data_IF_708956810009
#
_entry.id   IF_708956810009
#
_cell.length_a   1.000
_cell.length_b   1.000
_cell.length_c   1.000
_cell.angle_alpha   90.00
_cell.angle_beta   90.00
_cell.angle_gamma   90.00
#
_symmetry.space_group_name_H-M   'P 1'
#
loop_
_entity.id
_entity.type
_entity.pdbx_description
1 polymer ?
#
# COMPACT_ATOMS: atom_id res chain seq x y z
N UNK A 1 6.21 -3.68 -84.50
CA UNK A 1 6.88 -2.39 -83.96
C UNK A 1 6.38 -1.43 -83.01
N UNK A 2 5.22 -1.29 -83.11
CA UNK A 2 4.43 -0.05 -82.75
C UNK A 2 3.63 -0.32 -81.21
N UNK A 3 3.27 -1.65 -81.19
CA UNK A 3 2.42 -2.30 -79.74
C UNK A 3 3.50 -2.46 -78.38
N UNK A 4 4.80 -3.00 -79.00
CA UNK A 4 5.53 -3.03 -77.95
C UNK A 4 6.00 -2.31 -77.26
N UNK A 5 6.12 -0.69 -77.79
CA UNK A 5 6.58 0.39 -77.31
C UNK A 5 5.59 0.93 -76.28
N UNK A 6 4.45 1.04 -76.17
CA UNK A 6 3.00 1.05 -75.99
C UNK A 6 3.22 0.17 -74.20
N UNK A 7 2.85 -1.18 -74.98
CA UNK A 7 3.50 -1.82 -73.54
C UNK A 7 4.56 -1.66 -72.73
N UNK A 8 5.57 -1.55 -73.05
CA UNK A 8 6.53 -0.93 -72.35
C UNK A 8 6.51 0.29 -71.30
N UNK A 9 5.73 1.20 -72.12
CA UNK A 9 5.27 2.47 -71.07
C UNK A 9 4.34 2.41 -70.22
N UNK A 10 3.30 1.09 -70.84
CA UNK A 10 2.27 1.20 -69.57
C UNK A 10 3.22 0.35 -68.61
N UNK A 11 4.24 -0.92 -68.53
CA UNK A 11 4.78 -1.28 -67.69
C UNK A 11 5.59 -0.32 -66.65
N UNK A 12 6.62 0.51 -67.42
CA UNK A 12 7.24 1.05 -66.97
C UNK A 12 6.56 2.55 -65.63
N UNK A 13 5.20 3.39 -66.17
CA UNK A 13 3.96 3.97 -65.56
C UNK A 13 3.53 3.33 -64.35
N UNK A 14 3.39 2.13 -64.46
CA UNK A 14 2.75 0.71 -63.50
C UNK A 14 3.92 0.74 -62.28
N UNK A 15 5.47 0.72 -62.68
CA UNK A 15 6.31 0.34 -61.71
C UNK A 15 6.90 1.98 -61.01
N UNK A 16 5.87 3.07 -62.06
CA UNK A 16 6.59 4.08 -61.14
C UNK A 16 5.26 4.47 -60.10
N UNK A 17 4.23 4.04 -59.78
CA UNK A 17 3.20 4.18 -58.98
C UNK A 17 3.76 3.32 -57.72
N UNK A 18 4.50 2.67 -57.63
CA UNK A 18 4.99 1.70 -56.72
C UNK A 18 5.79 2.77 -55.66
N UNK A 19 6.76 3.61 -56.30
CA UNK A 19 7.74 4.29 -55.82
C UNK A 19 7.48 5.52 -54.01
N UNK A 20 7.89 5.10 -53.27
CA UNK A 20 7.86 6.19 -51.85
C UNK A 20 6.99 6.14 -51.18
N UNK A 21 6.33 4.90 -50.35
CA UNK A 21 5.67 4.69 -49.05
C UNK A 21 6.82 4.78 -48.08
N UNK A 22 7.65 5.95 -47.90
CA UNK A 22 8.63 6.68 -47.10
C UNK A 22 8.02 7.10 -46.15
N UNK A 23 7.41 6.59 -45.95
CA UNK A 23 6.42 7.19 -44.44
C UNK A 23 7.09 6.82 -43.70
N UNK A 24 7.74 7.94 -42.41
CA UNK A 24 8.94 7.65 -41.55
C UNK A 24 8.37 6.17 -40.62
N UNK A 25 9.42 5.28 -40.29
CA UNK A 25 9.00 3.85 -39.55
C UNK A 25 8.74 4.35 -38.67
N UNK A 26 7.18 3.65 -38.02
CA UNK A 26 7.06 4.16 -36.82
C UNK A 26 8.02 3.61 -35.75
N UNK A 27 8.41 4.46 -35.34
CA UNK A 27 9.27 4.36 -33.86
C UNK A 27 9.04 3.17 -33.23
N UNK A 28 10.15 1.36 -33.29
CA UNK A 28 10.24 0.66 -32.82
C UNK A 28 9.85 0.72 -31.01
N UNK A 29 8.66 0.11 -30.59
CA UNK A 29 8.62 -0.27 -29.16
C UNK A 29 9.52 -0.38 -28.66
N UNK A 30 10.36 0.31 -27.26
CA UNK A 30 10.71 0.26 -26.33
C UNK A 30 10.47 -0.73 -25.62
N UNK A 31 8.94 -0.57 -24.82
CA UNK A 31 8.25 -1.37 -24.26
C UNK A 31 7.04 -1.18 -23.67
N UNK A 32 6.00 -1.83 -23.09
CA UNK A 32 4.53 -2.03 -22.70
C UNK A 32 4.93 -0.96 -21.56
N UNK A 33 3.42 0.08 -21.52
CA UNK A 33 2.90 0.15 -20.04
C UNK A 33 1.24 0.33 -20.13
N UNK A 34 1.06 0.47 -19.01
CA UNK A 34 -0.49 1.06 -18.91
C UNK A 34 -0.94 2.42 -18.51
N UNK A 35 -1.97 2.57 -18.96
CA UNK A 35 -2.87 4.06 -17.94
C UNK A 35 -3.17 4.14 -17.06
N UNK A 36 -2.76 4.47 -16.04
CA UNK A 36 -2.72 4.47 -14.07
C UNK A 36 -3.95 5.24 -14.01
N UNK A 37 -4.20 6.84 -14.22
CA UNK A 37 -5.08 7.32 -13.62
C UNK A 37 -6.21 7.03 -14.72
N UNK A 38 -7.73 7.37 -14.29
CA UNK A 38 -8.98 7.27 -14.60
C UNK A 38 -8.98 7.54 -16.07
N UNK A 39 -8.22 8.81 -16.00
CA UNK A 39 -8.17 9.66 -17.54
C UNK A 39 -6.69 10.12 -17.77
N UNK A 40 -5.90 9.88 -18.45
CA UNK A 40 -4.64 10.44 -19.22
C UNK A 40 -4.55 11.12 -20.31
N UNK A 41 -3.85 12.16 -20.10
CA UNK A 41 -3.95 13.27 -21.32
C UNK A 41 -2.30 13.24 -21.80
N UNK A 42 -2.93 12.61 -23.02
CA UNK A 42 -1.37 12.60 -24.17
C UNK A 42 -1.21 13.68 -24.99
N UNK A 43 -0.14 14.46 -24.92
CA UNK A 43 -0.02 15.86 -25.08
C UNK A 43 0.97 15.91 -26.42
N UNK A 44 0.96 16.55 -27.49
CA UNK A 44 1.77 16.91 -28.33
C UNK A 44 3.42 17.08 -28.27
N UNK A 45 3.95 17.77 -27.19
CA UNK A 45 4.95 18.14 -26.51
C UNK A 45 5.02 18.21 -25.01
N UNK A 46 6.24 18.53 -24.13
CA UNK A 46 6.25 17.91 -23.21
C UNK A 46 6.15 18.99 -22.10
N UNK A 47 5.58 20.42 -22.94
CA UNK A 47 5.16 21.64 -22.21
C UNK A 47 3.58 21.30 -21.93
N UNK A 48 3.09 22.03 -20.73
CA UNK A 48 2.20 21.36 -20.33
C UNK A 48 1.11 21.83 -20.57
N UNK A 49 1.56 23.41 -21.33
CA UNK A 49 0.24 24.09 -22.13
C UNK A 49 0.19 23.51 -24.23
N UNK A 50 0.95 22.77 -23.88
CA UNK A 50 1.01 21.68 -25.30
C UNK A 50 -1.27 21.35 -25.54
N UNK A 51 -1.38 20.86 -26.66
CA UNK A 51 -2.70 20.76 -26.93
C UNK A 51 -2.73 19.07 -26.77
N UNK A 52 -3.59 18.61 -26.31
CA UNK A 52 -3.63 16.93 -25.98
C UNK A 52 -4.18 16.31 -27.09
N UNK A 53 -3.45 15.55 -27.81
CA UNK A 53 -3.65 14.72 -28.94
C UNK A 53 -4.41 13.38 -28.65
N UNK A 54 -4.21 12.67 -27.65
CA UNK A 54 -5.21 11.49 -27.14
C UNK A 54 -5.92 11.48 -25.63
N UNK A 55 -6.91 10.89 -25.57
CA UNK A 55 -7.44 11.10 -24.06
C UNK A 55 -7.43 9.42 -23.50
N UNK A 56 -6.76 8.96 -22.89
CA UNK A 56 -6.96 7.52 -22.77
C UNK A 56 -7.36 6.84 -21.27
N UNK A 57 -8.18 5.48 -20.80
CA UNK A 57 -8.82 5.71 -20.06
C UNK A 57 -7.67 4.32 -19.05
N UNK A 58 -8.09 4.52 -17.50
CA UNK A 58 -6.87 3.39 -17.33
C UNK A 58 -7.63 2.10 -17.26
N UNK A 59 -6.32 1.57 -17.71
CA UNK A 59 -5.60 -0.43 -17.58
C UNK A 59 -5.84 0.00 -19.78
N UNK A 60 -6.06 0.57 -20.16
CA UNK A 60 -5.62 0.90 -21.67
C UNK A 60 -4.05 0.55 -21.73
N UNK A 61 -3.89 -0.03 -22.84
CA UNK A 61 -2.36 -0.33 -23.00
C UNK A 61 -1.42 0.74 -23.98
N UNK A 62 -0.36 0.88 -24.01
CA UNK A 62 0.46 2.27 -24.32
C UNK A 62 1.91 1.58 -24.64
N UNK A 63 2.32 1.53 -26.13
CA UNK A 63 3.42 1.40 -26.28
C UNK A 63 4.44 2.12 -26.03
N UNK A 64 5.72 2.15 -25.21
CA UNK A 64 6.58 3.08 -25.17
C UNK A 64 7.93 3.47 -26.15
N UNK A 65 7.97 4.59 -26.73
CA UNK A 65 8.71 4.86 -28.36
C UNK A 65 10.11 5.61 -27.76
N UNK A 66 9.91 6.41 -26.57
CA UNK A 66 11.27 6.70 -25.81
C UNK A 66 10.67 7.47 -24.85
N UNK A 67 12.42 8.03 -23.89
CA UNK A 67 11.95 8.26 -22.71
C UNK A 67 12.92 9.52 -22.35
N UNK A 68 12.45 10.61 -22.15
CA UNK A 68 12.93 11.77 -21.91
C UNK A 68 12.61 12.14 -20.45
N UNK A 69 14.04 11.72 -19.27
CA UNK A 69 14.06 12.38 -18.19
C UNK A 69 12.10 11.98 -17.25
N UNK A 70 11.60 12.48 -16.81
CA UNK A 70 10.28 11.87 -16.15
C UNK A 70 9.15 11.41 -17.53
N UNK A 71 9.01 12.36 -18.88
CA UNK A 71 8.19 12.04 -19.94
C UNK A 71 8.46 10.76 -20.42
N UNK A 72 7.35 9.88 -21.02
CA UNK A 72 7.60 9.17 -21.59
C UNK A 72 6.74 8.89 -23.22
N UNK A 73 7.31 9.30 -24.33
CA UNK A 73 6.87 9.24 -25.75
C UNK A 73 5.71 7.84 -25.77
N UNK A 74 4.95 7.76 -25.96
CA UNK A 74 3.29 6.60 -25.64
C UNK A 74 2.86 6.58 -27.36
N UNK A 75 2.95 5.35 -27.78
CA UNK A 75 1.57 5.29 -29.23
C UNK A 75 0.34 4.76 -28.20
N UNK A 76 -0.72 5.02 -28.74
CA UNK A 76 -2.00 4.58 -28.25
C UNK A 76 -2.41 3.64 -29.65
N UNK A 77 -3.24 2.38 -29.10
CA UNK A 77 -3.66 1.19 -29.87
C UNK A 77 -4.10 2.32 -30.84
N UNK A 78 -4.77 3.46 -30.55
CA UNK A 78 -5.43 4.39 -32.53
C UNK A 78 -4.01 4.58 -33.15
N UNK A 79 -2.64 4.33 -33.01
CA UNK A 79 -1.94 5.03 -33.85
C UNK A 79 -1.26 6.34 -33.50
N UNK A 80 -2.09 6.86 -32.65
CA UNK A 80 -1.35 8.18 -32.26
C UNK A 80 -0.38 8.59 -31.05
N UNK A 81 0.38 9.25 -31.71
CA UNK A 81 1.72 9.35 -30.94
C UNK A 81 1.76 10.51 -29.77
N UNK A 82 1.89 10.82 -28.74
CA UNK A 82 2.43 11.98 -27.55
C UNK A 82 3.38 11.69 -26.52
N UNK A 83 3.74 12.93 -25.72
CA UNK A 83 4.13 12.47 -24.26
C UNK A 83 3.05 12.50 -23.16
N UNK A 84 3.19 11.56 -22.47
CA UNK A 84 3.04 11.72 -20.72
C UNK A 84 3.72 11.86 -19.84
N UNK A 85 3.34 11.75 -18.59
CA UNK A 85 4.53 11.77 -17.41
C UNK A 85 4.33 10.41 -17.37
N UNK A 86 5.81 9.63 -16.68
CA UNK A 86 6.09 8.39 -16.46
C UNK A 86 5.65 8.23 -14.93
N UNK A 87 4.93 8.61 -13.65
CA UNK A 87 4.63 8.76 -12.51
C UNK A 87 3.05 8.29 -12.77
N UNK A 88 2.71 8.61 -13.79
CA UNK A 88 1.11 8.29 -14.30
C UNK A 88 0.61 6.66 -15.08
N UNK A 89 2.15 6.41 -15.70
CA UNK A 89 1.95 4.94 -15.68
C UNK A 89 2.26 4.10 -15.44
N UNK A 90 1.74 2.57 -15.42
CA UNK A 90 1.67 1.29 -14.87
C UNK A 90 2.71 0.27 -15.66
N UNK A 91 2.88 -0.61 -15.00
CA UNK A 91 3.78 -1.79 -15.59
C UNK A 91 3.02 -3.17 -15.63
N UNK A 92 3.20 -3.72 -17.05
CA UNK A 92 2.22 -5.11 -16.73
C UNK A 92 2.16 -5.75 -15.25
N UNK A 93 3.34 -5.76 -14.94
CA UNK A 93 3.46 -6.71 -13.41
C UNK A 93 2.10 -5.53 -12.18
N UNK A 94 2.63 -4.20 -12.25
CA UNK A 94 1.59 -3.32 -11.64
C UNK A 94 -0.44 -3.50 -11.78
N UNK A 95 -0.39 -3.93 -12.76
CA UNK A 95 -1.55 -4.16 -13.78
C UNK A 95 -2.21 -5.39 -13.08
N UNK A 96 -1.20 -6.48 -13.01
CA UNK A 96 -1.72 -7.86 -12.57
C UNK A 96 -1.52 -7.77 -11.19
N UNK A 97 -0.73 -6.77 -10.04
CA UNK A 97 -1.09 -6.59 -9.02
C UNK A 97 -2.77 -6.11 -8.13
N UNK A 98 -3.11 -5.17 -9.32
CA UNK A 98 -4.23 -4.80 -8.86
C UNK A 98 -5.19 -4.96 -9.23
N UNK A 99 -5.36 -5.89 -9.90
CA UNK A 99 -6.22 -7.60 -9.85
C UNK A 99 -6.25 -8.27 -8.86
N UNK A 100 -5.03 -8.97 -8.44
CA UNK A 100 -4.82 -9.71 -7.33
C UNK A 100 -5.31 -8.83 -6.46
N UNK A 101 -5.15 -7.26 -5.98
CA UNK A 101 -5.64 -6.88 -4.78
C UNK A 101 -7.40 -6.58 -4.63
N UNK A 102 -7.99 -6.59 -5.57
CA UNK A 102 -8.88 -6.80 -6.04
C UNK A 102 -9.50 -8.12 -5.76
N UNK A 103 -9.09 -9.12 -6.40
CA UNK A 103 -9.02 -10.67 -5.62
C UNK A 103 -9.43 -10.89 -4.30
N UNK A 104 -8.39 -10.36 -3.79
CA UNK A 104 -8.17 -10.70 -2.39
C UNK A 104 -9.08 -9.95 -1.63
N UNK A 105 -9.39 -8.93 -1.74
CA UNK A 105 -9.91 -8.08 -1.23
C UNK A 105 -11.65 -8.27 -1.08
N UNK A 106 -12.07 -9.11 -2.36
CA UNK A 106 -13.18 -9.46 -2.52
C UNK A 106 -13.66 -10.67 -1.42
N UNK A 107 -12.42 -11.19 -1.19
CA UNK A 107 -12.36 -12.30 0.17
C UNK A 107 -12.74 -11.67 1.51
N UNK A 108 -12.24 -10.70 1.92
CA UNK A 108 -11.39 -10.16 3.19
C UNK A 108 -13.06 -9.49 3.84
N UNK A 109 -13.13 -9.91 5.15
CA UNK A 109 -13.77 -9.49 6.05
C UNK A 109 -14.29 -7.64 5.95
N UNK A 110 -15.35 -7.29 5.54
CA UNK A 110 -15.57 -5.64 5.91
C UNK A 110 -15.57 -5.38 6.95
N UNK A 111 -14.81 -4.28 7.70
CA UNK A 111 -15.09 -3.70 8.96
C UNK A 111 -15.78 -2.15 8.59
N UNK A 112 -16.56 -2.54 7.96
CA UNK A 112 -17.94 -1.63 7.92
C UNK A 112 -18.02 -0.90 6.44
N UNK A 113 -19.39 -0.62 5.91
CA UNK A 113 -19.82 -0.02 4.90
C UNK A 113 -19.71 1.82 5.04
N UNK A 114 -18.75 2.74 4.18
CA UNK A 114 -18.58 3.93 4.43
C UNK A 114 -19.14 4.85 2.83
N UNK A 115 -18.97 5.93 3.08
CA UNK A 115 -19.35 7.14 2.18
C UNK A 115 -18.13 8.08 2.03
N UNK A 116 -17.97 8.90 1.66
CA UNK A 116 -17.17 10.21 1.39
C UNK A 116 -18.11 11.19 1.01
N UNK A 117 -17.60 12.51 1.51
CA UNK A 117 -18.55 13.71 1.47
C UNK A 117 -18.83 14.54 0.23
N UNK A 118 -17.26 14.55 -0.70
CA UNK A 118 -17.21 14.54 -1.91
C UNK A 118 -16.72 13.66 -2.92
N UNK A 119 -16.90 13.56 -4.29
CA UNK A 119 -15.76 12.86 -4.81
C UNK A 119 -14.31 13.35 -4.31
N UNK A 120 -13.89 11.89 -4.42
CA UNK A 120 -12.57 11.23 -3.98
C UNK A 120 -11.59 10.56 -5.06
N UNK A 121 -10.64 10.49 -5.25
CA UNK A 121 -9.81 9.77 -5.41
C UNK A 121 -9.54 8.34 -5.09
N UNK A 122 -9.68 7.29 -5.47
CA UNK A 122 -8.80 5.70 -5.27
C UNK A 122 -7.58 5.74 -5.77
N UNK A 123 -6.52 5.37 -4.95
CA UNK A 123 -5.23 5.17 -5.63
C UNK A 123 -4.61 3.49 -5.42
N UNK A 124 -3.64 3.59 -6.20
CA UNK A 124 -2.77 2.12 -6.05
C UNK A 124 -2.36 1.73 -5.42
N UNK A 125 -1.79 3.20 -4.51
CA UNK A 125 -0.86 2.37 -3.24
C UNK A 125 -1.09 3.84 -2.62
N UNK A 126 -0.56 3.51 -1.51
CA UNK A 126 -0.96 4.67 0.04
C UNK A 126 -0.27 6.03 0.02
N UNK A 127 -0.44 6.33 -1.22
CA UNK A 127 0.31 7.69 -1.23
C UNK A 127 -0.38 8.65 -2.75
N UNK A 128 -0.33 10.21 -2.11
CA UNK A 128 -1.22 11.34 -2.94
C UNK A 128 -1.25 11.53 -3.79
N UNK A 129 0.30 10.97 -4.72
CA UNK A 129 1.24 11.37 -6.06
C UNK A 129 0.72 10.01 -6.79
N UNK A 130 0.68 8.93 -6.61
CA UNK A 130 0.36 7.72 -7.01
C UNK A 130 -0.85 7.73 -7.81
N UNK A 131 -0.85 6.81 -9.27
CA UNK A 131 -2.14 7.13 -10.37
C UNK A 131 -3.69 6.87 -9.04
N UNK A 132 -4.92 7.49 -9.51
CA UNK A 132 -5.95 7.19 -9.27
C UNK A 132 -6.78 6.65 -10.15
N UNK A 133 -6.88 5.31 -9.65
CA UNK A 133 -7.76 4.10 -11.00
C UNK A 133 -9.01 4.29 -11.06
N UNK A 134 -9.84 5.03 -9.83
CA UNK A 134 -11.49 4.90 -9.58
C UNK A 134 -11.20 6.33 -9.02
N UNK A 135 -12.36 6.79 -9.00
CA UNK A 135 -12.77 8.31 -8.28
C UNK A 135 -14.67 7.59 -8.08
N UNK A 136 -14.79 7.73 -6.51
CA UNK A 136 -15.93 7.65 -5.58
C UNK A 136 -16.41 9.37 -5.74
N UNK A 137 -17.90 8.90 -6.28
CA UNK A 137 -19.04 9.91 -6.26
C UNK A 137 -19.38 10.57 -4.92
N UNK A 138 -19.30 11.60 -4.54
CA UNK A 138 -20.20 11.95 -3.28
C UNK A 138 -21.14 10.69 -2.56
N UNK A 139 -21.45 10.83 -1.80
CA UNK A 139 -22.09 9.50 -0.68
C UNK A 139 -22.48 7.89 -1.74
N UNK A 140 -21.11 7.82 -2.36
CA UNK A 140 -21.40 6.57 -3.08
C UNK A 140 -20.65 5.65 -2.07
N UNK A 141 -21.20 4.33 -1.91
CA UNK A 141 -20.84 3.73 -0.57
C UNK A 141 -19.96 2.62 -1.10
N UNK A 142 -18.73 2.29 -0.08
CA UNK A 142 -17.98 1.07 -0.37
C UNK A 142 -17.30 0.62 1.16
N UNK A 143 -17.40 -0.91 0.95
CA UNK A 143 -16.55 -1.49 2.44
C UNK A 143 -14.94 -0.78 2.50
N UNK A 144 -15.06 -0.49 3.81
CA UNK A 144 -13.42 -0.14 4.17
C UNK A 144 -12.84 -2.01 4.86
N UNK A 145 -11.68 -2.26 4.59
CA UNK A 145 -11.32 -3.66 4.58
C UNK A 145 -9.61 -3.47 5.75
N UNK A 146 -9.01 -2.70 5.72
CA UNK A 146 -7.98 -2.09 6.04
C UNK A 146 -7.62 -0.91 6.59
N UNK A 147 -6.09 -0.67 7.20
CA UNK A 147 -5.98 0.30 7.58
C UNK A 147 -3.98 0.46 7.14
N UNK A 148 -3.27 1.67 6.78
CA UNK A 148 -2.09 1.44 6.74
C UNK A 148 -1.52 2.81 7.00
N UNK A 149 -0.58 3.01 7.74
CA UNK A 149 -0.17 4.13 8.57
C UNK A 149 1.16 4.17 7.75
N UNK A 150 1.09 5.39 7.03
CA UNK A 150 2.87 5.75 5.86
C UNK A 150 3.33 7.21 6.36
N UNK A 151 4.57 6.84 6.31
CA UNK A 151 5.08 8.51 6.36
C UNK A 151 4.83 9.34 5.09
N UNK A 152 4.86 10.45 5.04
CA UNK A 152 4.54 10.93 3.80
C UNK A 152 6.69 11.59 3.60
N UNK A 153 6.91 11.29 2.05
CA UNK A 153 7.59 11.30 1.39
C UNK A 153 7.75 11.41 0.13
N UNK A 154 8.43 12.08 -0.64
CA UNK A 154 8.50 11.73 -2.04
C UNK A 154 8.30 10.42 -2.66
N UNK A 155 7.23 10.57 -3.71
CA UNK A 155 6.91 9.56 -4.64
C UNK A 155 8.32 9.44 -5.51
N UNK A 156 8.32 8.05 -5.70
CA UNK A 156 8.79 7.31 -7.16
C UNK A 156 7.95 5.90 -7.86
N UNK A 157 7.95 6.34 -8.75
CA UNK A 157 6.96 4.84 -9.39
C UNK A 157 8.06 4.33 -9.87
N UNK A 158 7.46 2.90 -9.38
CA UNK A 158 8.57 2.07 -10.58
C UNK A 158 8.90 1.87 -11.87
N UNK A 159 8.05 2.69 -12.68
CA UNK A 159 8.31 3.24 -13.95
C UNK A 159 9.63 4.02 -14.21
N UNK A 160 9.90 4.94 -12.95
CA UNK A 160 10.44 5.85 -12.72
C UNK A 160 11.84 5.04 -12.77
N UNK A 161 11.60 4.31 -11.45
CA UNK A 161 12.98 3.37 -11.25
C UNK A 161 13.24 2.48 -12.11
N UNK A 162 12.54 1.96 -12.80
CA UNK A 162 12.99 1.23 -13.78
C UNK A 162 13.54 1.99 -15.24
N UNK A 163 13.28 3.40 -15.32
CA UNK A 163 13.85 4.13 -16.40
C UNK A 163 15.18 4.85 -15.78
N UNK A 164 15.14 5.11 -14.82
CA UNK A 164 16.53 5.73 -13.67
C UNK A 164 17.29 4.36 -13.73
N UNK A 165 17.06 3.53 -13.44
CA UNK A 165 17.92 1.80 -13.73
C UNK A 165 18.56 1.25 -15.04
N UNK A 166 17.67 1.76 -15.54
CA UNK A 166 18.33 1.78 -17.61
C UNK A 166 19.19 2.81 -17.73
N UNK A 167 18.58 3.96 -17.21
CA UNK A 167 19.74 5.32 -17.33
C UNK A 167 21.51 4.98 -16.54
N UNK A 168 21.35 4.67 -15.47
CA UNK A 168 22.16 4.30 -14.43
C UNK A 168 23.62 3.93 -15.07
N UNK A 169 24.59 4.61 -15.34
CA UNK A 169 25.70 3.90 -16.06
C UNK A 169 25.79 3.35 -14.86
N UNK A 170 26.50 1.83 -15.80
CA UNK A 170 27.43 0.56 -14.67
C UNK A 170 28.34 1.00 -13.71
N UNK A 171 27.90 1.05 -12.95
CA UNK A 171 29.09 1.24 -11.74
C UNK A 171 30.47 0.48 -12.48
N UNK A 172 31.11 1.46 -12.05
CA UNK A 172 32.35 0.86 -12.87
C UNK A 172 33.15 0.89 -11.60
N UNK A 173 32.93 -0.78 -11.23
CA UNK A 173 34.27 -1.43 -10.56
C UNK A 173 35.24 -1.02 -10.04
N UNK A 174 35.35 0.26 -9.85
CA UNK A 174 36.89 0.55 -9.56
C UNK A 174 37.64 -1.12 -9.89
N UNK A 175 38.44 -1.39 -10.64
CA UNK A 175 39.27 -2.33 -10.66
C UNK A 175 40.01 -2.77 -9.56
N UNK A 176 39.55 -3.48 -8.66
CA UNK A 176 40.81 -3.65 -7.16
C UNK A 176 42.27 -3.47 -7.70
N UNK A 177 42.80 -2.75 -6.91
CA UNK A 177 44.22 -2.38 -7.43
C UNK A 177 45.24 -3.69 -7.01
N UNK A 178 45.43 -4.64 -8.21
CA UNK A 178 45.79 -5.97 -8.26
C UNK A 178 47.33 -5.54 -7.72
N UNK A 179 47.48 -6.02 -6.43
CA UNK A 179 48.53 -5.65 -5.97
C UNK A 179 49.47 -6.98 -6.28
N UNK A 180 50.67 -6.38 -7.43
CA UNK A 180 51.19 -6.91 -8.62
C UNK A 180 52.13 -8.38 -7.26
N UNK A 181 52.09 -9.26 -7.90
CA UNK A 181 52.90 -10.47 -6.96
C UNK A 181 54.66 -10.26 -7.06
N UNK A 182 54.72 -10.13 -6.21
CA UNK A 182 56.43 -9.73 -5.96
C UNK A 182 57.46 -11.00 -6.15
N UNK A 183 57.44 -11.34 -7.74
CA UNK A 183 58.36 -12.48 -8.56
C UNK A 183 59.63 -12.58 -8.07
N UNK A 184 60.46 -13.16 -7.53
CA UNK A 184 61.66 -13.32 -7.44
C UNK A 184 62.08 -14.06 -8.67
N UNK A 185 63.07 -13.03 -9.60
CA UNK A 185 64.39 -13.69 -10.09
C UNK A 185 64.96 -13.00 -10.97
N UNK A 186 66.35 -12.71 -10.96
CA UNK A 186 67.79 -12.39 -11.81
C UNK A 186 67.35 -11.39 -12.45
N UNK A 187 68.39 -10.13 -11.53
CA UNK A 187 69.05 -9.06 -12.08
C UNK A 187 70.05 -9.72 -12.95
N UNK A 188 70.25 -9.14 -14.24
CA UNK A 188 71.29 -8.81 -14.83
C UNK A 188 71.78 -7.17 -14.61
N UNK A 189 72.55 -6.60 -14.58
CA UNK A 189 73.66 -5.88 -14.84
C UNK A 189 73.20 -4.19 -14.00
N UNK A 190 73.76 -3.74 -13.55
CA UNK A 190 74.79 -2.29 -13.25
C UNK A 190 73.67 -0.90 -12.90
N UNK A 191 73.56 -0.74 -11.92
CA UNK A 191 74.47 0.45 -11.52
C UNK A 191 73.62 0.97 -9.88
N UNK A 192 74.95 0.89 -9.09
CA UNK A 192 74.65 1.24 -7.84
C UNK A 192 74.33 2.94 -7.06
N UNK A 193 72.95 3.16 -7.40
CA UNK A 193 73.03 4.11 -6.59
C UNK A 193 73.06 4.54 -5.27
N UNK A 194 73.84 6.03 -5.04
CA UNK A 194 74.39 6.12 -3.29
C UNK A 194 73.05 5.69 -2.32
N UNK A 195 72.82 5.51 -1.28
CA UNK A 195 71.76 5.33 -0.10
C UNK A 195 71.50 7.03 -0.07
N UNK A 196 70.12 7.13 -0.20
CA UNK A 196 69.42 8.76 0.25
C UNK A 196 69.70 8.77 1.25
N UNK A 197 69.51 10.11 1.99
CA UNK A 197 69.66 10.22 2.96
C UNK A 197 68.41 10.13 3.97
N UNK A 198 68.01 10.29 4.64
CA UNK A 198 66.94 10.57 5.62
C UNK A 198 66.41 12.01 5.01
N UNK A 199 64.75 11.77 4.85
CA UNK A 199 64.04 12.85 4.98
C UNK A 199 64.18 13.82 6.18
N UNK A 200 64.59 15.38 5.85
CA UNK A 200 64.50 16.28 7.17
C UNK A 200 62.84 15.42 8.38
N UNK A 201 63.02 16.29 9.59
CA UNK A 201 61.57 16.12 10.71
C UNK A 201 60.65 17.24 10.02
N UNK A 202 59.52 17.26 10.23
CA UNK A 202 58.52 18.82 10.52
C UNK A 202 59.50 19.32 11.59
N UNK A 203 59.32 20.79 10.83
CA UNK A 203 60.19 21.92 11.78
C UNK A 203 58.95 21.76 12.99
N UNK A 204 59.49 22.15 14.06
CA UNK A 204 58.70 21.90 15.45
C UNK A 204 57.31 23.00 15.85
N UNK A 205 57.19 24.00 14.96
CA UNK A 205 56.52 24.98 15.00
C UNK A 205 55.17 24.35 13.72
N UNK A 206 55.32 23.20 12.90
CA UNK A 206 54.20 23.18 12.19
C UNK A 206 53.04 22.95 12.23
N UNK A 207 52.74 23.51 13.63
CA UNK A 207 51.01 23.63 14.26
C UNK A 207 50.98 24.67 13.96
N UNK A 208 51.99 26.01 14.44
CA UNK A 208 51.70 27.61 14.42
C UNK A 208 51.26 28.39 12.94
N UNK A 209 52.05 27.36 12.15
CA UNK A 209 51.88 27.35 10.69
C UNK A 209 51.39 26.71 9.87
N UNK A 210 50.35 26.11 10.64
CA UNK A 210 48.62 25.20 9.82
C UNK A 210 47.66 25.90 10.93
N UNK A 211 47.96 27.02 11.67
CA UNK A 211 46.53 28.26 12.39
C UNK A 211 46.90 29.21 11.37
N UNK A 212 46.18 29.15 10.14
CA UNK A 212 45.89 30.66 9.16
C UNK A 212 45.23 31.11 10.08
N UNK A 213 45.92 32.40 10.26
CA UNK A 213 45.25 33.82 10.86
C UNK A 213 43.65 33.85 10.01
N UNK A 214 42.55 34.19 10.68
CA UNK A 214 41.20 34.52 10.27
C UNK A 214 41.81 35.23 9.17
N UNK A 215 41.92 35.63 7.49
CA UNK A 215 41.30 36.38 6.90
C UNK A 215 39.72 36.88 7.11
N UNK A 216 40.17 38.48 6.91
CA UNK A 216 38.59 38.81 6.97
C UNK A 216 38.02 38.25 5.81
N UNK A 217 37.08 37.26 6.32
CA UNK A 217 35.41 36.81 5.70
C UNK A 217 34.71 37.93 5.42
N UNK A 218 34.21 38.34 4.50
CA UNK A 218 33.33 39.14 4.04
C UNK A 218 31.88 38.46 5.39
N UNK A 219 31.46 39.45 6.32
CA UNK A 219 30.14 38.35 6.59
C UNK A 219 29.40 38.05 5.61
N UNK A 220 29.20 36.00 5.74
CA UNK A 220 28.06 35.78 4.82
C UNK A 220 27.31 36.03 4.65
N UNK A 221 26.56 36.29 3.80
CA UNK A 221 24.88 37.53 3.29
C UNK A 221 23.62 36.57 3.96
N UNK A 222 23.00 37.02 4.62
CA UNK A 222 22.18 37.14 6.11
C UNK A 222 21.21 35.47 4.70
N UNK A 223 20.93 35.75 4.06
CA UNK A 223 20.13 34.94 2.65
C UNK A 223 20.98 34.05 2.64
N UNK A 224 22.22 33.07 2.84
CA UNK A 224 22.88 31.95 2.48
C UNK A 224 23.12 31.12 4.05
N UNK A 225 23.04 31.94 5.04
CA UNK A 225 22.91 31.20 6.53
C UNK A 225 20.82 30.64 6.78
N UNK A 226 20.41 32.08 6.20
CA UNK A 226 18.75 31.51 6.12
C UNK A 226 18.79 30.40 5.41
N UNK A 227 18.79 30.04 3.99
CA UNK A 227 18.60 29.23 3.52
C UNK A 227 19.37 27.58 3.80
N UNK A 228 20.51 28.11 4.61
CA UNK A 228 21.23 26.65 5.22
C UNK A 228 20.68 26.41 6.21
N UNK A 229 19.97 27.23 7.02
CA UNK A 229 18.99 26.94 8.31
C UNK A 229 17.65 26.24 7.94
N UNK A 230 17.25 27.14 6.74
CA UNK A 230 15.99 26.58 5.97
C UNK A 230 16.40 24.83 5.78
N UNK A 231 17.33 24.55 5.29
CA UNK A 231 17.35 23.35 4.38
C UNK A 231 17.92 22.52 5.81
N UNK A 232 18.43 22.58 7.00
CA UNK A 232 18.67 21.68 8.03
C UNK A 232 17.64 21.76 9.39
N UNK A 233 16.70 22.87 9.04
CA UNK A 233 15.32 22.73 9.42
C UNK A 233 14.13 22.01 9.02
N UNK A 234 14.27 22.22 7.03
CA UNK A 234 13.35 21.46 7.08
C UNK A 234 13.51 19.64 6.96
N UNK A 235 15.01 19.11 7.18
CA UNK A 235 15.79 18.17 7.68
C UNK A 235 15.41 17.60 9.03
N UNK A 236 14.52 18.37 9.88
CA UNK A 236 14.65 17.91 11.48
C UNK A 236 13.33 18.07 11.41
N UNK A 237 12.36 18.49 10.31
CA UNK A 237 10.53 18.47 11.12
C UNK A 237 10.30 16.63 11.08
N UNK A 238 9.73 16.02 12.24
CA UNK A 238 9.42 14.87 11.89
C UNK A 238 8.63 14.02 11.00
N UNK A 239 8.80 13.09 10.66
CA UNK A 239 8.20 12.34 9.40
C UNK A 239 6.20 12.45 9.73
N UNK A 240 5.89 13.31 9.11
CA UNK A 240 4.22 13.67 8.76
C UNK A 240 3.88 12.59 8.30
N UNK A 241 3.28 11.27 9.67
CA UNK A 241 2.27 10.23 9.24
C UNK A 241 1.03 11.03 8.53
N UNK A 242 0.55 10.02 7.28
CA UNK A 242 -0.68 9.85 6.66
C UNK A 242 -1.51 8.23 7.01
N UNK A 243 -2.58 8.12 7.77
CA UNK A 243 -3.59 7.56 7.96
C UNK A 243 -4.33 7.09 6.31
N UNK A 244 -4.11 5.67 6.14
CA UNK A 244 -4.58 5.30 4.54
C UNK A 244 -5.57 3.90 4.86
N UNK A 245 -6.77 4.35 4.61
CA UNK A 245 -7.62 3.21 4.29
C UNK A 245 -7.61 2.77 2.75
N UNK A 246 -7.83 1.06 3.05
CA UNK A 246 -8.09 0.16 2.13
C UNK A 246 -9.41 -0.20 1.96
N UNK A 247 -9.82 0.13 0.82
CA UNK A 247 -11.36 -0.05 0.55
C UNK A 247 -11.60 -1.02 -0.66
N UNK A 248 -13.04 -1.79 -0.69
CA UNK A 248 -13.72 -2.25 -1.90
C UNK A 248 -14.70 -1.65 -2.34
N UNK A 249 -14.56 -1.09 -3.87
CA UNK A 249 -15.66 -0.03 -3.93
C UNK A 249 -17.42 -1.73 -4.76
N UNK A 250 -18.26 -0.81 -5.03
CA UNK A 250 -19.47 -1.81 -5.47
C UNK A 250 -19.01 -2.68 -6.58
N UNK A 251 -18.08 -1.75 -7.30
CA UNK A 251 -17.82 -3.16 -8.92
C UNK A 251 -16.76 -3.76 -8.64
N UNK A 252 -16.40 -3.97 -7.21
CA UNK A 252 -15.08 -4.98 -6.83
C UNK A 252 -14.02 -4.68 -6.96
N UNK A 253 -13.50 -3.27 -7.56
CA UNK A 253 -12.35 -2.68 -7.27
C UNK A 253 -11.70 -2.90 -6.15
N UNK A 254 -10.57 -2.57 -5.74
CA UNK A 254 -9.93 -2.40 -4.60
C UNK A 254 -8.52 -1.18 -4.61
N UNK A 255 -8.56 -0.50 -3.12
CA UNK A 255 -7.42 0.83 -3.86
C UNK A 255 -7.56 1.32 -2.40
N UNK A 256 -6.60 2.54 -2.44
CA UNK A 256 -6.48 3.54 -1.03
C UNK A 256 -6.58 4.55 -1.01
N UNK A 257 -7.73 4.72 0.02
CA UNK A 257 -8.44 6.59 0.12
C UNK A 257 -7.45 7.08 1.12
N UNK A 258 -7.34 8.33 1.71
CA UNK A 258 -6.88 8.99 2.74
C UNK A 258 -8.05 8.88 3.95
N UNK A 259 -7.94 8.03 5.16
CA UNK A 259 -8.46 7.81 6.21
C UNK A 259 -9.98 9.06 6.84
N UNK A 260 -9.36 9.94 6.50
CA UNK A 260 -9.66 11.40 6.96
C UNK A 260 -10.87 11.48 6.35
N UNK A 261 -11.06 11.22 4.82
CA UNK A 261 -12.00 11.91 3.91
C UNK A 261 -13.01 10.31 4.00
N UNK A 262 -13.20 9.47 4.16
CA UNK A 262 -14.20 8.50 4.86
C UNK A 262 -15.29 8.97 5.85
N UNK A 263 -16.31 8.69 5.52
CA UNK A 263 -17.94 8.36 7.00
C UNK A 263 -18.37 6.87 6.83
N UNK A 264 -18.25 6.94 8.22
CA UNK A 264 -18.51 5.44 8.38
C UNK A 264 -20.04 5.91 8.34
N UNK A 265 -21.08 4.98 7.35
CA UNK A 265 -22.47 4.67 7.46
C UNK A 265 -23.19 4.43 8.65
N UNK A 266 -23.23 4.39 9.57
CA UNK A 266 -23.70 4.05 10.96
C UNK A 266 -24.84 4.93 11.42
N UNK A 267 -26.43 4.44 11.22
CA UNK A 267 -27.38 5.21 11.67
C UNK A 267 -27.39 6.30 12.74
N UNK A 268 -27.68 7.64 12.77
CA UNK A 268 -26.84 8.64 13.97
C UNK A 268 -28.13 8.47 15.29
N UNK A 269 -29.03 8.00 15.13
CA UNK A 269 -29.39 7.58 16.28
C UNK A 269 -28.28 6.54 17.61
N UNK A 270 -27.09 5.75 17.01
CA UNK A 270 -25.91 5.41 17.36
C UNK A 270 -24.98 6.52 17.41
N UNK A 271 -24.85 6.93 16.10
CA UNK A 271 -23.64 7.44 15.91
C UNK A 271 -22.98 8.51 16.79
N UNK A 272 -24.01 8.89 17.38
CA UNK A 272 -23.79 10.24 18.59
C UNK A 272 -22.88 9.74 19.92
N UNK A 273 -23.07 8.80 19.80
CA UNK A 273 -22.61 8.19 21.07
C UNK A 273 -21.38 7.69 20.87
N UNK A 274 -20.42 8.54 20.04
CA UNK A 274 -19.08 8.37 19.60
C UNK A 274 -18.20 9.00 20.33
N UNK A 275 -18.82 10.12 21.10
CA UNK A 275 -17.95 10.56 22.13
C UNK A 275 -17.05 11.73 21.35
N UNK A 276 -17.38 12.02 20.99
CA UNK A 276 -15.81 12.69 19.34
C UNK A 276 -14.42 11.69 18.93
N UNK A 277 -14.96 10.27 19.21
CA UNK A 277 -14.05 9.39 18.38
C UNK A 277 -14.52 9.15 17.23
N UNK A 278 -13.27 8.97 16.56
CA UNK A 278 -13.57 8.49 14.86
C UNK A 278 -14.20 7.05 14.87
N UNK A 279 -15.32 6.77 14.53
CA UNK A 279 -15.49 5.49 14.31
C UNK A 279 -14.69 5.08 12.95
N UNK A 280 -13.89 3.57 13.74
CA UNK A 280 -13.42 2.75 12.78
C UNK A 280 -13.58 1.27 11.99
N UNK A 281 -14.90 0.80 12.69
CA UNK A 281 -15.37 0.07 12.02
C UNK A 281 -16.85 -0.02 12.77
N UNK A 282 -17.90 -0.44 12.09
CA UNK A 282 -18.88 -1.30 12.36
C UNK A 282 -19.66 -2.23 11.92
N UNK A 283 -20.46 -3.02 12.42
CA UNK A 283 -21.40 -4.23 12.34
C UNK A 283 -22.63 -4.26 12.59
N UNK A 284 -23.36 -5.06 12.39
CA UNK A 284 -25.13 -5.69 12.69
C UNK A 284 -24.87 -6.97 13.09
N UNK A 285 -25.19 -6.61 14.97
CA UNK A 285 -25.59 -7.92 15.91
C UNK A 285 -26.31 -8.54 15.69
N UNK A 286 -27.63 -8.56 14.78
CA UNK A 286 -28.96 -8.96 14.83
C UNK A 286 -30.37 -7.90 14.91
N UNK A 287 -31.35 -8.28 14.40
CA UNK A 287 -32.43 -6.96 14.76
C UNK A 287 -33.28 -7.49 15.59
N UNK A 288 -33.95 -6.36 15.82
CA UNK A 288 -34.69 -6.50 17.14
C UNK A 288 -36.21 -5.44 16.44
N UNK A 289 -37.31 -5.83 16.62
CA UNK A 289 -38.59 -5.76 16.51
C UNK A 289 -39.11 -4.73 17.52
N UNK A 290 -39.63 -3.24 16.88
CA UNK A 290 -39.65 -2.80 17.84
C UNK A 290 -41.39 -1.73 17.11
N UNK A 291 -42.73 -2.47 17.39
CA UNK A 291 -43.75 -1.98 16.90
C UNK A 291 -43.82 -3.22 15.40
N UNK A 292 -44.05 -1.90 14.48
CA UNK A 292 -43.51 -1.79 12.74
C UNK A 292 -42.19 -1.60 12.72
N UNK A 293 -41.45 -1.16 13.42
CA UNK A 293 -40.70 -1.03 12.92
C UNK A 293 -38.79 -1.84 13.24
N UNK A 294 -38.14 -2.14 12.19
CA UNK A 294 -37.06 -3.17 13.06
C UNK A 294 -36.11 -2.16 13.11
N UNK A 295 -35.40 -2.24 13.89
CA UNK A 295 -34.27 -1.75 14.70
C UNK A 295 -32.92 -2.85 14.87
N UNK A 296 -31.53 -2.17 14.74
CA UNK A 296 -30.33 -3.26 14.96
C UNK A 296 -29.85 -3.14 16.40
N UNK A 297 -29.37 -4.16 16.20
CA UNK A 297 -28.04 -4.22 17.49
C UNK A 297 -26.82 -3.83 16.66
N UNK A 298 -25.69 -3.50 17.13
CA UNK A 298 -24.62 -2.83 16.63
C UNK A 298 -23.04 -3.27 17.56
N UNK A 299 -22.33 -3.54 16.77
CA UNK A 299 -21.19 -3.56 17.14
C UNK A 299 -20.09 -2.24 16.51
N UNK A 300 -19.35 -1.88 17.68
CA UNK A 300 -18.57 -0.22 16.65
C UNK A 300 -17.19 -0.79 17.01
N UNK A 301 -15.97 -0.10 16.37
CA UNK A 301 -14.72 0.06 17.01
C UNK A 301 -14.36 1.41 17.25
N UNK A 302 -13.68 2.53 17.52
CA UNK A 302 -13.16 3.34 18.09
C UNK A 302 -11.56 4.16 18.04
N UNK A 303 -11.61 5.38 17.80
CA UNK A 303 -10.25 5.70 17.80
C UNK A 303 -10.28 7.11 18.43
N UNK A 304 -9.78 7.45 19.49
CA UNK A 304 -9.14 9.20 19.86
C UNK A 304 -8.46 9.99 18.68
N UNK A 305 -7.71 9.38 18.07
CA UNK A 305 -6.28 9.85 18.16
C UNK A 305 -5.99 9.18 16.68
N UNK A 306 -6.08 9.78 15.58
CA UNK A 306 -5.03 9.54 14.45
C UNK A 306 -4.00 9.14 14.29
N UNK A 307 -3.42 9.01 13.24
CA UNK A 307 -2.05 8.42 13.43
C UNK A 307 -1.25 7.40 13.96
N UNK A 308 -1.24 6.42 14.86
CA UNK A 308 -1.62 5.39 16.08
C UNK A 308 -1.40 4.71 14.82
N UNK A 309 -0.47 3.57 15.78
CA UNK A 309 -0.02 2.23 14.74
C UNK A 309 -0.88 0.91 14.81
N UNK A 310 -1.73 1.46 15.59
CA UNK A 310 -3.37 0.31 16.12
C UNK A 310 -4.37 0.93 15.33
N UNK A 311 -5.67 -0.05 15.19
CA UNK A 311 -6.59 0.83 14.21
C UNK A 311 -7.93 1.26 14.93
N UNK A 312 -7.98 0.60 16.21
CA UNK A 312 -9.09 1.08 17.22
C UNK A 312 -8.44 1.28 18.85
N UNK A 313 -8.95 1.67 19.90
CA UNK A 313 -8.40 1.78 21.61
C UNK A 313 -9.59 2.12 22.27
N UNK A 314 -10.90 1.06 21.77
CA UNK A 314 -12.24 0.91 22.45
C UNK A 314 -12.79 0.93 21.44
N UNK A 315 -14.12 -0.18 21.85
CA UNK A 315 -14.71 -1.32 21.01
C UNK A 315 -16.44 -1.01 21.98
N UNK A 316 -17.25 -0.97 21.35
CA UNK A 316 -18.79 -1.07 22.00
C UNK A 316 -19.63 -2.15 21.38
N UNK A 317 -20.62 -2.14 22.26
CA UNK A 317 -21.57 -2.78 21.72
C UNK A 317 -22.91 -2.20 22.27
N UNK A 318 -23.81 -1.72 21.46
CA UNK A 318 -25.10 -0.58 21.17
C UNK A 318 -26.15 -2.05 21.04
N UNK A 319 -27.20 -1.82 22.44
CA UNK A 319 -28.11 -2.88 22.10
C UNK A 319 -29.83 -2.06 22.31
N UNK A 320 -30.35 -1.97 21.39
CA UNK A 320 -31.69 -1.26 21.41
C UNK A 320 -32.56 -2.26 21.85
N UNK A 321 -33.28 -1.12 23.15
CA UNK A 321 -34.38 -1.73 24.07
C UNK A 321 -35.70 -0.95 23.58
N UNK A 322 -36.29 -2.69 22.63
CA UNK A 322 -37.40 -1.88 22.42
C UNK A 322 -38.92 -1.57 23.61
N UNK A 323 -38.49 -1.78 25.05
CA UNK A 323 -39.47 -1.09 25.42
C UNK A 323 -39.36 0.16 26.15
N UNK A 324 -37.95 0.89 25.64
CA UNK A 324 -37.40 2.42 25.85
C UNK A 324 -37.47 2.48 24.72
N UNK A 325 -37.39 2.33 23.43
CA UNK A 325 -37.29 2.91 22.65
C UNK A 325 -36.13 3.63 21.81
N UNK A 326 -34.95 3.08 22.99
CA UNK A 326 -33.44 3.74 22.74
C UNK A 326 -32.11 2.66 23.11
N UNK A 327 -31.35 3.09 22.38
CA UNK A 327 -29.96 2.69 22.68
C UNK A 327 -29.39 2.93 23.90
N UNK A 328 -28.83 1.47 24.41
CA UNK A 328 -28.10 1.73 25.74
C UNK A 328 -26.73 1.06 25.34
N UNK A 329 -25.75 0.89 25.76
CA UNK A 329 -24.69 0.40 26.39
C UNK A 329 -24.67 -0.98 26.39
N UNK A 330 -24.44 -2.06 26.02
CA UNK A 330 -24.56 -3.43 26.50
C UNK A 330 -23.14 -4.37 26.73
N UNK A 331 -22.27 -3.45 25.86
CA UNK A 331 -20.69 -4.06 26.50
C UNK A 331 -20.05 -2.70 26.14
N UNK A 332 -18.87 -2.45 26.80
CA UNK A 332 -17.62 -1.34 26.77
C UNK A 332 -16.33 -1.93 26.96
N UNK A 333 -15.27 -1.70 25.71
CA UNK A 333 -13.74 -2.28 26.22
C UNK A 333 -13.18 -0.52 25.93
N UNK A 334 -12.41 -0.06 26.52
CA UNK A 334 -11.79 0.98 26.32
C UNK A 334 -10.00 1.00 26.55
N UNK A 335 -9.38 1.66 26.25
CA UNK A 335 -7.68 1.66 26.35
C UNK A 335 -7.15 0.35 25.92
N UNK A 336 -7.54 -0.05 24.96
CA UNK A 336 -7.45 -1.31 24.23
C UNK A 336 -6.46 -0.49 23.00
N UNK A 337 -5.18 -1.99 22.50
CA UNK A 337 -4.92 -1.16 21.25
C UNK A 337 -5.73 -2.38 20.06
N UNK A 338 -5.75 -2.27 19.33
CA UNK A 338 -6.93 -2.85 18.78
C UNK A 338 -6.39 -2.79 16.87
N UNK A 339 -6.28 -3.88 17.00
CA UNK A 339 -6.08 -4.01 14.80
C UNK A 339 -6.70 -4.91 14.60
N UNK A 340 -7.27 -4.42 13.18
CA UNK A 340 -7.88 -5.43 11.92
C UNK A 340 -6.94 -6.59 11.26
N UNK A 341 -8.08 -7.89 11.16
CA UNK A 341 -9.42 -7.83 11.00
C UNK A 341 -10.46 -8.11 12.35
N UNK A 342 -11.63 -7.28 12.42
CA UNK A 342 -12.34 -7.48 13.12
C UNK A 342 -13.99 -8.22 12.15
N UNK A 343 -14.18 -9.70 12.84
CA UNK A 343 -15.67 -9.45 12.54
C UNK A 343 -16.25 -10.49 13.00
N UNK A 344 -17.78 -10.64 12.26
CA UNK A 344 -18.57 -11.34 12.46
C UNK A 344 -18.90 -12.56 12.09
N UNK A 345 -19.39 -13.75 13.01
CA UNK A 345 -19.02 -14.66 12.90
C UNK A 345 -20.34 -16.02 13.79
N UNK A 346 -20.50 -16.92 13.52
CA UNK A 346 -21.38 -17.76 14.21
C UNK A 346 -20.52 -18.49 15.25
N UNK A 347 -20.75 -18.48 16.30
CA UNK A 347 -19.85 -19.22 17.73
C UNK A 347 -20.75 -20.27 17.93
N UNK A 348 -20.17 -21.35 18.69
CA UNK A 348 -21.10 -22.50 19.54
C UNK A 348 -20.41 -21.98 21.11
N UNK A 349 -21.82 -22.01 21.69
CA UNK A 349 -21.43 -21.30 23.05
C UNK A 349 -22.68 -22.78 23.87
N UNK A 350 -21.99 -23.37 24.88
CA UNK A 350 -22.20 -24.31 25.78
C UNK A 350 -22.45 -24.01 26.78
N UNK A 351 -24.49 -23.95 27.33
CA UNK A 351 -24.62 -23.68 28.44
C UNK A 351 -25.10 -24.91 29.18
N UNK A 352 -24.73 -25.64 30.09
CA UNK A 352 -24.45 -26.91 30.46
C UNK A 352 -24.26 -27.68 30.04
N UNK A 353 -25.43 -28.57 29.78
CA UNK A 353 -24.85 -29.89 28.67
C UNK A 353 -25.31 -29.44 27.32
N UNK A 354 -25.91 -28.09 27.04
CA UNK A 354 -26.85 -27.69 25.31
C UNK A 354 -25.90 -27.12 24.85
N UNK A 355 -25.18 -27.37 23.62
CA UNK A 355 -24.57 -26.25 22.77
C UNK A 355 -25.46 -25.74 21.85
N UNK A 356 -25.04 -24.72 21.56
CA UNK A 356 -26.04 -23.76 20.54
C UNK A 356 -24.91 -22.55 20.00
N UNK A 357 -25.62 -22.49 18.78
CA UNK A 357 -25.31 -21.81 18.11
C UNK A 357 -25.47 -20.27 17.81
N UNK A 358 -24.82 -19.09 18.20
CA UNK A 358 -25.16 -17.94 18.64
C UNK A 358 -24.33 -16.74 17.50
N UNK A 359 -24.83 -15.87 17.98
CA UNK A 359 -24.08 -15.04 16.78
C UNK A 359 -22.46 -14.50 17.54
N UNK A 360 -21.30 -14.23 17.05
CA UNK A 360 -20.50 -14.00 17.69
C UNK A 360 -19.60 -12.69 16.84
N UNK A 361 -18.48 -12.45 17.57
CA UNK A 361 -17.20 -11.43 17.22
C UNK A 361 -16.14 -11.76 17.26
N UNK A 362 -14.97 -11.84 16.46
CA UNK A 362 -13.82 -11.32 16.65
C UNK A 362 -13.09 -10.25 16.84
N UNK A 363 -12.34 -10.11 17.69
CA UNK A 363 -11.54 -8.55 17.62
C UNK A 363 -10.22 -9.16 17.79
N UNK A 364 -9.04 -8.41 17.19
CA UNK A 364 -7.38 -8.61 17.70
C UNK A 364 -7.36 -7.63 18.17
N UNK A 365 -6.32 -7.39 19.44
CA UNK A 365 -6.31 -6.79 20.68
C UNK A 365 -4.43 -7.32 21.02
N UNK A 366 -3.92 -6.15 21.54
CA UNK A 366 -2.70 -6.32 22.16
C UNK A 366 -2.72 -6.94 23.27
N UNK A 367 -2.38 -7.52 24.46
CA UNK A 367 -2.14 -7.66 25.78
C UNK A 367 -0.98 -6.95 26.48
N UNK A 368 -1.12 -6.69 27.96
CA UNK A 368 0.00 -6.71 28.62
C UNK A 368 1.13 -7.41 28.53
N UNK A 369 2.17 -7.06 27.76
CA UNK A 369 3.45 -7.29 26.89
C UNK A 369 3.36 -7.25 25.69
N UNK A 370 2.71 -6.87 24.98
CA UNK A 370 2.76 -6.55 23.18
C UNK A 370 2.56 -7.74 22.50
N UNK A 371 1.66 -9.23 23.37
CA UNK A 371 1.29 -10.23 22.70
C UNK A 371 0.00 -9.65 22.34
N UNK A 372 -0.34 -9.83 20.64
CA UNK A 372 -1.66 -9.54 19.82
C UNK A 372 -2.19 -11.18 20.60
N UNK A 373 -3.67 -10.83 20.37
CA UNK A 373 -4.89 -12.48 20.69
C UNK A 373 -5.82 -11.67 20.13
N UNK A 374 -6.59 -13.04 19.50
CA UNK A 374 -7.82 -13.01 18.74
C UNK A 374 -8.93 -13.20 20.40
N UNK A 375 -9.71 -12.09 20.74
CA UNK A 375 -11.00 -12.19 21.39
C UNK A 375 -11.92 -12.35 20.93
N UNK A 376 -12.49 -14.12 21.00
CA UNK A 376 -13.68 -14.46 20.61
C UNK A 376 -14.89 -13.69 21.71
N UNK A 377 -15.85 -13.27 20.97
CA UNK A 377 -16.94 -13.12 22.25
C UNK A 377 -18.56 -13.90 21.38
N UNK A 378 -19.60 -14.07 22.33
CA UNK A 378 -20.87 -14.36 21.96
C UNK A 378 -21.27 -13.57 22.55
N UNK A 379 -22.37 -12.86 21.61
CA UNK A 379 -23.54 -12.05 21.97
C UNK A 379 -25.34 -13.16 21.75
N UNK A 380 -25.36 -12.42 23.16
CA UNK A 380 -26.56 -13.20 23.06
C UNK A 380 -27.60 -12.83 23.54
N UNK A 381 -28.28 -11.46 22.44
CA UNK A 381 -28.77 -10.98 22.40
C UNK A 381 -29.10 -9.06 23.24
N UNK A 382 -28.44 -9.51 24.65
CA UNK A 382 -28.38 -8.46 25.07
C UNK A 382 -26.87 -8.67 26.37
N UNK A 383 -26.98 -9.84 26.42
CA UNK A 383 -25.15 -10.24 26.76
C UNK A 383 -24.33 -10.51 25.80
N UNK A 384 -23.08 -9.71 26.52
CA UNK A 384 -21.65 -10.17 25.68
C UNK A 384 -21.12 -10.95 26.46
N UNK A 385 -20.51 -12.09 26.27
CA UNK A 385 -19.56 -12.69 26.78
C UNK A 385 -18.22 -13.53 26.27
N UNK A 386 -17.36 -13.30 26.57
CA UNK A 386 -15.98 -13.67 26.55
C UNK A 386 -15.87 -15.18 26.05
N UNK A 387 -15.62 -15.90 25.12
CA UNK A 387 -15.81 -17.11 24.99
C UNK A 387 -13.91 -17.68 24.80
N UNK A 388 -13.17 -16.90 23.93
CA UNK A 388 -11.66 -17.60 23.86
C UNK A 388 -11.03 -16.37 23.81
N UNK A 389 -9.72 -16.87 24.00
CA UNK A 389 -8.59 -15.72 23.69
C UNK A 389 -7.46 -16.63 23.17
N UNK A 390 -7.10 -16.21 21.93
CA UNK A 390 -5.96 -17.06 21.22
C UNK A 390 -5.18 -16.30 20.72
N UNK A 391 -3.91 -16.89 20.69
CA UNK A 391 -2.41 -15.75 19.96
C UNK A 391 -2.79 -15.39 18.45
N UNK A 392 -2.44 -14.56 18.21
CA UNK A 392 -2.78 -13.99 16.79
C UNK A 392 -1.29 -13.29 16.35
N UNK A 393 -0.98 -13.77 15.25
CA UNK A 393 0.02 -12.97 14.40
C UNK A 393 -0.33 -11.62 13.69
N UNK A 394 0.88 -10.68 14.02
CA UNK A 394 0.43 -9.65 13.27
C UNK A 394 0.06 -9.67 11.79
N UNK A 395 -0.65 -9.46 11.54
CA UNK A 395 -0.56 -9.20 9.87
C UNK A 395 0.27 -8.00 9.49
N UNK A 396 1.26 -7.91 8.20
CA UNK A 396 2.39 -7.25 7.57
C UNK A 396 1.05 -6.64 6.19
N UNK A 397 0.29 -6.75 5.75
CA UNK A 397 -0.26 -6.23 4.91
C UNK A 397 -1.85 -6.60 5.32
N UNK A 398 -2.56 -5.42 5.32
CA UNK A 398 -4.25 -5.65 5.29
C UNK A 398 -4.78 -6.49 4.35
N UNK A 399 -3.90 -6.75 3.10
CA UNK A 399 -4.78 -7.68 1.91
C UNK A 399 -4.14 -9.27 2.76
N UNK A 400 -3.37 -9.45 3.47
CA UNK A 400 -3.25 -10.59 3.87
C UNK A 400 -4.16 -12.23 4.14
N UNK A 401 -4.69 -12.58 3.32
CA UNK A 401 -5.72 -14.21 3.69
C UNK A 401 -5.97 -14.79 5.07
N UNK A 402 -4.67 -14.41 5.57
CA UNK A 402 -4.62 -15.21 6.72
C UNK A 402 -5.57 -13.88 7.59
N UNK A 403 -6.34 -12.84 7.37
CA UNK A 403 -7.25 -12.59 7.99
C UNK A 403 -8.13 -12.95 8.04
N UNK A 404 -8.54 -14.11 7.11
CA UNK A 404 -10.08 -14.78 7.57
C UNK A 404 -9.97 -16.01 8.58
N UNK A 405 -8.69 -16.13 9.21
CA UNK A 405 -8.69 -16.92 10.15
C UNK A 405 -9.74 -16.39 11.24
N UNK A 406 -9.74 -14.89 11.23
CA UNK A 406 -10.35 -14.29 12.35
C UNK A 406 -11.76 -15.07 12.47
N UNK A 407 -12.13 -15.21 11.80
CA UNK A 407 -13.60 -16.08 11.93
C UNK A 407 -13.51 -17.48 11.68
N UNK A 408 -12.45 -18.30 12.00
CA UNK A 408 -12.37 -19.67 12.01
C UNK A 408 -12.42 -19.89 13.45
N UNK A 409 -13.42 -21.15 13.70
CA UNK A 409 -13.05 -22.07 14.87
C UNK A 409 -11.74 -22.31 15.34
N UNK A 410 -11.40 -21.94 16.22
CA UNK A 410 -10.14 -22.09 16.90
C UNK A 410 -10.41 -23.74 17.37
N UNK A 411 -10.02 -24.24 16.70
CA UNK A 411 -9.19 -25.86 17.07
C UNK A 411 -8.88 -25.61 18.42
N UNK A 412 -9.29 -26.89 19.52
CA UNK A 412 -9.28 -26.45 20.48
C UNK A 412 -7.28 -27.04 20.12
N UNK A 413 -6.46 -26.42 21.11
CA UNK A 413 -4.64 -26.68 21.20
C UNK A 413 -4.55 -28.27 21.25
N UNK A 414 -3.74 -29.03 20.29
CA UNK A 414 -3.39 -30.54 20.03
C UNK A 414 -2.48 -30.49 21.25
N UNK A 415 -2.61 -30.92 22.43
CA UNK A 415 -2.12 -30.80 23.80
C UNK A 415 -2.24 -29.96 25.42
N UNK A 416 -3.60 -29.81 24.84
CA UNK A 416 -4.45 -29.95 26.83
C UNK A 416 -4.48 -31.45 26.91
N UNK A 417 -3.91 -31.28 27.79
CA UNK A 417 -3.56 -33.18 28.75
C UNK A 417 -5.20 -33.71 28.75
N UNK A 418 -5.00 -34.86 27.73
CA UNK A 418 -6.46 -35.78 28.12
C UNK A 418 -7.22 -35.37 29.76
N UNK A 419 -8.38 -34.75 29.29
CA UNK A 419 -8.98 -34.43 30.87
C UNK A 419 -9.23 -36.00 31.97
N UNK A 420 -9.02 -35.79 33.01
CA UNK A 420 -9.19 -36.75 33.86
C UNK A 420 -10.01 -37.45 33.79
N UNK A 421 -11.26 -37.87 33.13
CA UNK A 421 -12.59 -38.74 32.38
C UNK A 421 -11.96 -39.13 31.38
N UNK A 422 -10.88 -38.33 30.54
CA UNK A 422 -10.51 -39.47 29.29
C UNK A 422 -9.73 -40.72 29.58
N UNK A 423 -8.43 -40.06 30.77
CA UNK A 423 -7.41 -41.10 31.23
C UNK A 423 -8.59 -42.21 31.84
N UNK A 424 -9.20 -41.88 32.52
CA UNK A 424 -10.08 -43.23 33.34
C UNK A 424 -10.92 -43.59 32.07
N UNK A 425 -11.44 -43.35 31.33
CA UNK A 425 -12.94 -43.85 29.98
C UNK A 425 -11.25 -44.87 29.70
N UNK A 426 -9.92 -44.60 29.44
CA UNK A 426 -8.98 -45.60 28.76
C UNK A 426 -8.53 -46.39 29.69
N UNK A 427 -8.40 -46.14 30.86
CA UNK A 427 -8.04 -47.30 32.17
C UNK A 427 -8.97 -48.50 32.76
N UNK A 428 -10.84 -48.12 31.69
CA UNK A 428 -11.66 -49.27 32.12
C UNK A 428 -11.46 -50.23 30.91
N UNK A 429 -11.22 -51.71 32.05
CA UNK A 429 -10.80 -52.91 31.01
C UNK A 429 -12.35 -53.22 30.61
N UNK A 430 -13.01 -52.47 29.84
CA UNK A 430 -14.29 -53.35 29.64
C UNK A 430 -14.36 -53.39 27.82
N UNK A 431 -14.09 -52.68 27.23
CA UNK A 431 -14.03 -52.68 25.72
C UNK A 431 -13.11 -54.14 24.96
N UNK A 432 -13.23 -54.84 25.76
CA UNK A 432 -12.95 -55.85 24.35
C UNK A 432 -13.86 -56.80 24.89
N UNK A 433 -14.60 -57.05 24.23
CA UNK A 433 -15.36 -58.28 22.73
C UNK A 433 -16.73 -58.31 22.17
N UNK A 434 -16.25 -58.68 21.16
CA UNK A 434 -17.30 -59.18 20.05
C UNK A 434 -17.28 -58.23 18.86
#
# INVERSE_FOLDING_TARGET
>A
MRYFFVLFSILFAAMAMTSCSDGPQPASAIGEAFAGPVTLLIRQDLSLKSPVVATVKHGEQLEVLSVRRRFMRVRVARGVEGWCDSEKLLTSEQMGRLRAVAEAAAKLPSQGEATVFDARNVHTEPHRLSPSFLMLKEEERFHVLGHRLVARGPYVSEVTKMVENANAAPTRKKPARATKPKDRRKREDDVELPPMPPAPGVPPNWRELSFRAPLEEAPPKKEERSALSMLIRQQQEPPKFEDWSLIRAKDGRAGWILTRTLTMTIPDDVSRYAEGHRITSWFDLGDVQDGETVKKHYLWTTIAKGGEPYEFDGFRIFVYNARRHRYETGYREKNVRGYFPSALHSVEVTEGRKTRKAQGFSLVVEEEGGALVRKTYSFEGYRVRLLSTTPWTKLEDPLDLKALAITQPTSPKPGAPDGFWEKVKKKLPWNKKS
#
